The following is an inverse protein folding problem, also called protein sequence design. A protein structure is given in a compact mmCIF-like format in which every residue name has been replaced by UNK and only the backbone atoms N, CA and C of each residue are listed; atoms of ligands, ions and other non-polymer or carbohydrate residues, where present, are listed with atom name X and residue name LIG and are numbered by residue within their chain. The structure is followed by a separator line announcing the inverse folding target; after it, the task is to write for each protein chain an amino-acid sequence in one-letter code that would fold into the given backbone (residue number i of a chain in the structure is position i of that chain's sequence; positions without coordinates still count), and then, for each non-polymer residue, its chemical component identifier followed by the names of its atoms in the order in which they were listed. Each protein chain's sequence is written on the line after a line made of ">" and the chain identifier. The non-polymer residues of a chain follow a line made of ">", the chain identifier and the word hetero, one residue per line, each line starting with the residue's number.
data_IF_123042214873
#
_entry.id   IF_123042214873
#
_cell.length_a   1.000
_cell.length_b   1.000
_cell.length_c   1.000
_cell.angle_alpha   90.00
_cell.angle_beta   90.00
_cell.angle_gamma   90.00
#
_symmetry.space_group_name_H-M   'P 1'
#
loop_
_entity.id
_entity.type
_entity.pdbx_description
1 polymer ?
#
# COMPACT_ATOMS: atom_id res chain seq x y z
N UNK A 1 -25.05 -3.56 39.26
CA UNK A 1 -24.93 -2.53 38.54
C UNK A 1 -23.48 -2.18 38.27
N UNK A 2 -22.76 -3.16 37.29
CA UNK A 2 -21.68 -3.03 36.83
C UNK A 2 -21.42 -1.51 36.14
N UNK A 3 -20.42 -0.32 36.94
CA UNK A 3 -20.04 0.81 36.13
C UNK A 3 -19.29 1.03 34.89
N UNK A 4 -19.34 1.37 34.56
CA UNK A 4 -18.68 1.49 33.21
C UNK A 4 -16.73 1.62 33.47
N UNK A 5 -15.99 0.31 33.02
CA UNK A 5 -14.67 0.18 33.83
C UNK A 5 -13.97 1.03 33.05
N UNK A 6 -12.97 1.93 34.19
CA UNK A 6 -12.96 3.47 33.65
C UNK A 6 -11.90 2.78 32.48
N UNK A 7 -10.87 1.59 32.85
CA UNK A 7 -9.72 1.09 32.18
C UNK A 7 -9.86 0.95 30.90
N UNK A 8 -11.08 0.26 30.27
CA UNK A 8 -11.43 0.04 28.67
C UNK A 8 -11.70 1.99 28.38
N UNK A 9 -12.42 2.12 28.96
CA UNK A 9 -12.76 3.56 28.48
C UNK A 9 -11.39 4.10 27.87
N UNK A 10 -10.19 4.26 28.83
CA UNK A 10 -9.19 5.42 28.54
C UNK A 10 -8.72 3.98 27.76
N UNK A 11 -8.29 3.11 27.65
CA UNK A 11 -7.34 2.36 26.68
C UNK A 11 -8.18 2.32 24.96
N UNK A 12 -9.53 3.08 25.00
CA UNK A 12 -10.27 2.34 23.82
C UNK A 12 -9.71 3.96 23.25
N UNK A 13 -9.80 5.16 24.59
CA UNK A 13 -9.45 6.24 23.73
C UNK A 13 -8.21 6.70 23.23
N UNK A 14 -7.35 6.05 23.96
CA UNK A 14 -5.83 6.11 23.94
C UNK A 14 -5.42 5.53 22.34
N UNK A 15 -5.57 4.27 21.99
CA UNK A 15 -5.55 3.59 20.71
C UNK A 15 -5.97 4.18 19.81
N UNK A 16 -7.33 4.42 19.97
CA UNK A 16 -8.31 5.28 19.00
C UNK A 16 -7.67 7.07 18.27
N UNK A 17 -6.81 7.62 19.23
CA UNK A 17 -6.62 8.84 19.26
C UNK A 17 -5.38 8.54 18.64
N UNK A 18 -4.02 7.97 18.74
CA UNK A 18 -3.28 7.48 17.79
C UNK A 18 -3.36 6.89 16.41
N UNK A 19 -4.62 6.24 16.54
CA UNK A 19 -4.94 6.14 14.87
C UNK A 19 -5.52 7.25 14.49
N UNK A 20 -6.36 8.18 14.60
CA UNK A 20 -6.69 9.29 14.35
C UNK A 20 -5.34 10.20 14.42
N UNK A 21 -4.36 10.29 14.59
CA UNK A 21 -3.46 11.39 14.79
C UNK A 21 -2.38 10.50 13.65
N UNK A 22 -2.34 9.42 13.19
CA UNK A 22 -2.07 8.46 12.01
C UNK A 22 -3.34 8.86 10.89
N UNK A 23 -3.87 8.95 11.06
CA UNK A 23 -4.94 9.12 10.18
C UNK A 23 -4.59 10.76 9.28
N UNK A 24 -4.47 11.26 10.34
CA UNK A 24 -3.85 12.84 9.79
C UNK A 24 -2.88 12.98 9.39
N UNK A 25 -1.83 12.44 10.01
CA UNK A 25 -0.62 12.34 9.04
C UNK A 25 -0.64 11.76 7.29
N UNK A 26 -1.23 10.17 7.81
CA UNK A 26 -1.73 10.08 6.61
C UNK A 26 -2.11 10.47 5.44
N UNK A 27 -3.14 11.09 5.79
CA UNK A 27 -3.75 12.09 4.70
C UNK A 27 -3.39 13.31 4.39
N UNK A 28 -2.52 14.47 5.69
CA UNK A 28 -2.05 15.50 5.23
C UNK A 28 -0.64 15.16 3.92
N UNK A 29 0.15 14.10 4.11
CA UNK A 29 0.96 13.61 3.27
C UNK A 29 0.36 13.39 2.05
N UNK A 30 -0.83 12.24 2.46
CA UNK A 30 -1.35 12.31 0.61
C UNK A 30 -1.83 13.25 0.14
N UNK A 31 -2.46 14.31 0.77
CA UNK A 31 -2.65 15.62 0.03
C UNK A 31 -1.80 16.66 -0.29
N UNK A 32 -0.72 16.49 0.02
CA UNK A 32 0.29 17.28 -0.38
C UNK A 32 1.01 16.89 -1.12
N UNK A 33 1.24 15.35 -1.18
CA UNK A 33 1.42 14.20 -2.42
C UNK A 33 0.85 15.38 -3.63
N UNK A 34 -0.34 15.01 -3.55
CA UNK A 34 -1.54 15.41 -4.12
C UNK A 34 -1.75 17.03 -5.11
N UNK A 35 -1.52 17.53 -4.04
CA UNK A 35 -1.59 19.34 -4.75
C UNK A 35 -0.02 19.50 -4.79
N UNK A 36 0.92 19.69 -4.34
CA UNK A 36 2.04 20.54 -4.30
C UNK A 36 2.96 19.85 -5.78
N UNK A 37 3.05 21.06 -6.24
CA UNK A 37 3.56 21.04 -7.34
C UNK A 37 5.22 20.44 -7.01
N UNK A 38 6.31 21.01 -6.02
CA UNK A 38 7.36 20.00 -5.60
C UNK A 38 7.14 19.16 -5.65
N UNK A 39 6.56 18.52 -4.95
CA UNK A 39 6.16 17.35 -4.49
C UNK A 39 6.07 16.09 -5.74
N UNK A 40 5.17 17.14 -6.31
CA UNK A 40 4.80 15.98 -7.66
C UNK A 40 6.07 15.80 -8.60
N UNK A 41 6.54 17.39 -8.51
CA UNK A 41 8.31 16.63 -9.49
C UNK A 41 9.37 15.97 -8.70
N UNK A 42 9.16 16.13 -7.25
CA UNK A 42 10.12 15.49 -6.50
C UNK A 42 9.52 13.85 -6.42
N UNK A 43 8.93 13.40 -6.24
CA UNK A 43 8.44 12.09 -6.14
C UNK A 43 7.62 11.41 -7.54
N UNK A 44 7.77 12.42 -9.05
CA UNK A 44 7.35 12.15 -10.30
C UNK A 44 6.06 11.30 -10.27
N UNK A 45 5.08 12.00 -9.84
CA UNK A 45 3.69 11.51 -9.51
C UNK A 45 2.83 12.07 -10.46
N UNK A 46 3.36 12.87 -11.71
CA UNK A 46 2.82 13.92 -12.89
C UNK A 46 2.05 13.36 -14.32
N UNK A 47 2.99 11.93 -14.28
CA UNK A 47 2.85 11.58 -15.61
C UNK A 47 2.17 9.98 -15.63
N UNK A 48 1.88 8.90 -14.64
CA UNK A 48 1.54 7.78 -14.56
C UNK A 48 0.31 8.11 -13.99
N UNK A 49 -0.68 7.35 -14.78
CA UNK A 49 -2.37 7.45 -13.92
C UNK A 49 -2.15 6.12 -12.81
N UNK A 50 -1.56 5.33 -12.97
CA UNK A 50 -0.96 4.55 -11.65
C UNK A 50 -0.52 4.78 -10.34
N UNK A 51 0.07 5.85 -10.06
CA UNK A 51 0.73 6.53 -8.96
C UNK A 51 0.26 7.58 -8.74
N UNK A 52 -1.28 7.91 -9.52
CA UNK A 52 -1.95 8.95 -8.97
C UNK A 52 -3.06 7.83 -8.52
N UNK A 53 -3.47 6.98 -8.70
CA UNK A 53 -4.36 6.14 -8.34
C UNK A 53 -3.38 5.20 -6.77
N UNK A 54 -2.36 4.98 -6.85
CA UNK A 54 -2.27 5.36 -5.50
C UNK A 54 -1.92 5.74 -4.34
N UNK A 55 -2.08 7.33 -4.98
CA UNK A 55 -1.99 8.77 -3.82
C UNK A 55 -3.25 8.83 -3.59
N UNK A 56 -4.38 8.68 -4.18
CA UNK A 56 -5.97 8.66 -4.31
C UNK A 56 -6.40 7.40 -3.39
N UNK A 57 -5.82 6.28 -3.31
CA UNK A 57 -6.12 5.02 -2.53
C UNK A 57 -5.42 5.64 -1.20
N UNK A 58 -4.14 6.27 -1.21
CA UNK A 58 -3.77 6.79 0.19
C UNK A 58 -4.54 7.66 1.03
N UNK A 59 -5.26 8.65 0.13
CA UNK A 59 -5.85 9.74 0.48
C UNK A 59 -7.71 9.19 0.86
N UNK A 60 -7.70 8.16 0.08
CA UNK A 60 -9.13 7.29 0.63
C UNK A 60 -9.02 6.38 2.23
N UNK A 61 -7.44 5.57 2.19
CA UNK A 61 -7.37 5.07 3.62
C UNK A 61 -7.00 5.64 4.45
N UNK A 62 -6.44 7.15 4.32
CA UNK A 62 -5.76 8.13 5.56
C UNK A 62 -7.31 8.47 6.15
N UNK A 63 -8.37 9.11 5.09
CA UNK A 63 -9.51 9.75 5.59
C UNK A 63 -10.47 8.61 5.94
N UNK A 64 -10.30 7.40 6.09
CA UNK A 64 -11.12 6.26 7.01
C UNK A 64 -11.31 6.35 7.81
N UNK A 65 -9.17 5.75 8.43
CA UNK A 65 -8.65 5.87 9.53
C UNK A 65 -8.74 6.54 10.53
N UNK A 66 -8.73 7.89 9.52
CA UNK A 66 -9.66 9.43 10.45
C UNK A 66 -10.72 9.53 11.18
N UNK A 67 -11.50 9.47 10.21
CA UNK A 67 -12.79 9.50 10.78
C UNK A 67 -13.49 8.17 11.57
N UNK A 68 -12.84 7.07 11.29
CA UNK A 68 -12.99 5.88 12.71
C UNK A 68 -12.21 6.23 13.74
N UNK A 69 -10.94 6.86 13.97
CA UNK A 69 -10.59 7.38 14.62
C UNK A 69 -11.37 7.87 15.82
N UNK A 70 -12.04 8.98 14.85
CA UNK A 70 -12.41 10.18 15.69
C UNK A 70 -13.66 9.73 16.50
N UNK A 71 -14.43 8.63 15.55
CA UNK A 71 -16.00 8.06 16.05
C UNK A 71 -15.50 7.24 17.66
N UNK A 72 -14.34 6.39 17.22
CA UNK A 72 -13.88 5.87 18.22
C UNK A 72 -13.37 6.29 19.58
N UNK A 73 -12.67 7.43 19.71
CA UNK A 73 -12.04 8.70 20.77
C UNK A 73 -13.81 9.18 21.11
N UNK A 74 -14.57 9.79 20.55
CA UNK A 74 -15.51 10.75 20.66
C UNK A 74 -16.38 9.98 21.57
N UNK A 75 -16.91 8.68 20.91
CA UNK A 75 -18.20 8.11 21.16
C UNK A 75 -17.60 7.24 22.63
N UNK A 76 -16.38 6.72 22.98
CA UNK A 76 -16.10 6.36 24.34
C UNK A 76 -15.73 7.96 25.26
N UNK A 77 -15.82 8.77 25.30
CA UNK A 77 -15.57 9.50 25.91
C UNK A 77 -17.14 10.46 26.37
N UNK A 78 -17.88 10.44 25.08
CA UNK A 78 -19.18 11.34 25.31
C UNK A 78 -20.11 10.18 25.98
N UNK A 79 -19.66 8.80 25.98
CA UNK A 79 -20.81 7.54 26.08
C UNK A 79 -21.60 7.90 25.13
N UNK A 80 -21.65 8.65 23.99
CA UNK A 80 -22.39 8.03 22.87
C UNK A 80 -22.67 6.95 22.08
N UNK A 81 -23.86 6.77 22.23
CA UNK A 81 -24.03 4.85 21.62
C UNK A 81 -24.15 4.57 20.38
N UNK A 82 -24.31 6.09 19.41
CA UNK A 82 -24.58 6.37 18.08
C UNK A 82 -23.25 6.28 17.55
N UNK A 83 -22.42 6.60 17.87
CA UNK A 83 -20.69 7.18 17.55
C UNK A 83 -20.24 5.51 18.36
N UNK A 84 -20.50 5.14 19.09
CA UNK A 84 -19.96 3.68 19.17
C UNK A 84 -20.47 2.47 17.89
N UNK A 85 -21.46 2.73 17.63
CA UNK A 85 -22.02 1.87 16.82
C UNK A 85 -21.75 2.20 15.24
N UNK A 86 -21.50 3.48 14.99
CA UNK A 86 -21.56 4.08 13.87
C UNK A 86 -19.54 2.95 13.75
N UNK A 87 -18.90 3.57 14.55
CA UNK A 87 -17.70 2.94 14.83
C UNK A 87 -17.52 1.03 14.23
N UNK A 88 -18.54 0.49 15.45
CA UNK A 88 -18.78 -0.46 15.02
C UNK A 88 -18.77 -1.09 13.63
N UNK A 89 -20.23 -0.32 13.14
CA UNK A 89 -19.74 -0.84 11.77
C UNK A 89 -18.55 -0.64 10.77
N UNK A 90 -18.32 0.37 11.32
CA UNK A 90 -16.95 0.88 10.04
C UNK A 90 -15.72 -0.99 10.22
N UNK A 91 -15.69 -0.55 11.44
CA UNK A 91 -14.70 -1.79 11.84
C UNK A 91 -15.53 -2.84 11.27
N UNK A 92 -16.51 -3.17 11.47
CA UNK A 92 -17.04 -4.71 11.07
C UNK A 92 -17.00 -4.54 9.22
N UNK A 93 -17.01 -3.52 8.50
CA UNK A 93 -16.98 -3.66 7.36
C UNK A 93 -15.47 -3.51 6.58
N UNK A 94 -14.63 -2.87 7.55
CA UNK A 94 -13.16 -3.36 6.82
C UNK A 94 -12.73 -4.21 6.91
N UNK A 95 -13.07 -5.10 8.47
CA UNK A 95 -13.00 -6.83 8.79
C UNK A 95 -13.43 -7.75 7.44
N UNK A 96 -14.51 -7.38 6.78
CA UNK A 96 -15.25 -8.20 5.61
C UNK A 96 -14.61 -8.07 4.51
N UNK A 97 -14.26 -6.55 4.23
CA UNK A 97 -13.19 -6.59 3.38
C UNK A 97 -11.75 -7.09 3.11
N UNK A 98 -11.89 -7.10 4.25
CA UNK A 98 -10.18 -8.03 4.35
C UNK A 98 -10.07 -9.41 4.59
N UNK A 99 -11.19 -10.02 4.46
CA UNK A 99 -11.74 -11.26 4.59
C UNK A 99 -11.74 -11.24 3.21
N UNK A 100 -12.94 -10.77 2.64
CA UNK A 100 -13.09 -10.80 1.05
C UNK A 100 -11.94 -10.76 0.06
N UNK A 101 -10.89 -9.80 0.61
CA UNK A 101 -9.74 -9.35 -0.56
C UNK A 101 -8.74 -10.68 -0.07
N UNK A 102 -8.48 -11.14 1.29
CA UNK A 102 -7.09 -12.16 1.52
C UNK A 102 -8.39 -13.80 0.74
N UNK A 103 -9.50 -13.92 0.54
CA UNK A 103 -9.99 -15.20 0.10
C UNK A 103 -9.73 -14.59 -1.46
N UNK A 104 -9.98 -13.58 -2.09
CA UNK A 104 -10.10 -13.44 -3.62
C UNK A 104 -8.66 -13.44 -3.96
N UNK A 105 -7.78 -12.80 -3.07
CA UNK A 105 -6.62 -13.04 -3.19
C UNK A 105 -5.76 -14.44 -2.96
N UNK A 106 -6.59 -15.30 -2.57
CA UNK A 106 -5.80 -16.56 -2.69
C UNK A 106 -6.18 -17.35 -3.94
N UNK A 107 -7.67 -16.96 -4.23
CA UNK A 107 -8.44 -17.93 -5.21
C UNK A 107 -7.68 -17.50 -6.42
N UNK A 108 -7.94 -15.91 -6.77
CA UNK A 108 -7.11 -15.72 -7.87
C UNK A 108 -5.74 -15.23 -8.14
N UNK A 109 -4.60 -15.93 -7.43
CA UNK A 109 -3.31 -15.95 -7.72
C UNK A 109 -2.70 -15.87 -9.12
N UNK A 110 -3.26 -16.71 -9.72
CA UNK A 110 -2.49 -16.72 -11.07
C UNK A 110 -3.18 -15.57 -11.52
N UNK A 111 -4.27 -15.22 -11.50
CA UNK A 111 -5.07 -14.20 -12.37
C UNK A 111 -4.47 -12.76 -12.06
N UNK A 112 -4.14 -12.58 -10.62
CA UNK A 112 -3.56 -11.81 -10.61
C UNK A 112 -1.72 -11.68 -10.90
N UNK A 113 -1.36 -12.26 -11.47
CA UNK A 113 0.16 -12.19 -11.98
C UNK A 113 -0.11 -11.91 -13.38
N UNK A 114 -1.14 -12.68 -13.99
CA UNK A 114 -1.25 -11.77 -15.79
C UNK A 114 -1.68 -10.58 -15.54
N UNK A 115 -2.90 -9.82 -14.48
CA UNK A 115 -3.41 -8.60 -14.02
C UNK A 115 -2.07 -7.47 -14.14
N UNK A 116 -1.35 -7.68 -13.24
CA UNK A 116 0.07 -7.19 -12.56
C UNK A 116 0.65 -7.26 -14.50
N UNK A 117 1.42 -8.08 -14.71
CA UNK A 117 1.89 -8.18 -16.18
C UNK A 117 0.99 -7.01 -17.20
N UNK A 118 -0.16 -7.54 -17.43
CA UNK A 118 -0.84 -6.30 -18.37
C UNK A 118 -0.98 -5.00 -18.20
N UNK A 119 -0.89 -4.88 -16.94
CA UNK A 119 -0.82 -3.61 -15.80
C UNK A 119 0.68 -2.82 -16.47
N UNK A 120 1.68 -3.38 -16.14
CA UNK A 120 2.92 -3.17 -16.49
C UNK A 120 3.19 -3.28 -18.13
N UNK A 121 2.78 -3.60 -18.50
CA UNK A 121 2.62 -3.93 -20.12
C UNK A 121 2.50 -2.17 -20.53
N UNK A 122 1.24 -1.51 -19.93
CA UNK A 122 1.20 0.00 -20.25
C UNK A 122 1.96 0.44 -19.84
N UNK A 123 2.90 0.63 -19.25
CA UNK A 123 4.44 1.48 -19.24
C UNK A 123 5.03 1.42 -20.44
N UNK A 124 4.84 0.33 -21.66
CA UNK A 124 5.45 0.25 -22.68
C UNK A 124 5.16 0.85 -23.85
N UNK A 125 6.33 1.77 -24.40
CA UNK A 125 7.24 1.80 -24.21
C UNK A 125 7.60 2.92 -23.66
N UNK A 126 8.44 1.96 -22.57
CA UNK A 126 9.50 2.90 -21.40
C UNK A 126 10.09 4.47 -21.65
N UNK A 127 10.51 4.86 -23.04
CA UNK A 127 10.77 6.24 -23.28
C UNK A 127 9.87 6.82 -23.75
N UNK A 128 8.64 6.71 -23.57
CA UNK A 128 7.23 7.57 -23.56
C UNK A 128 7.01 8.04 -22.57
N UNK A 129 7.51 7.36 -21.46
CA UNK A 129 7.10 7.85 -20.10
C UNK A 129 8.11 8.88 -19.74
N UNK A 130 7.33 9.83 -18.64
CA UNK A 130 8.11 11.17 -18.25
C UNK A 130 9.46 10.66 -17.77
N UNK A 131 10.30 11.64 -18.00
CA UNK A 131 11.80 11.79 -17.66
C UNK A 131 11.77 11.21 -16.19
N UNK A 132 10.51 11.69 -15.48
CA UNK A 132 10.95 11.49 -14.06
C UNK A 132 10.74 10.21 -13.72
N UNK A 133 9.54 9.22 -14.35
CA UNK A 133 9.34 7.64 -14.34
C UNK A 133 10.25 6.64 -14.94
N UNK A 134 11.01 6.89 -15.91
CA UNK A 134 12.37 7.38 -16.29
C UNK A 134 13.30 7.46 -15.03
N UNK A 135 14.15 8.47 -14.56
CA UNK A 135 14.62 8.41 -13.62
C UNK A 135 14.34 7.60 -12.25
N UNK A 136 13.19 6.87 -11.91
CA UNK A 136 12.77 6.59 -10.56
C UNK A 136 13.08 4.79 -11.31
N UNK A 137 12.28 4.45 -12.20
CA UNK A 137 12.90 3.65 -12.85
C UNK A 137 13.95 2.68 -13.26
N UNK A 138 14.94 3.73 -13.75
CA UNK A 138 16.38 4.07 -13.53
C UNK A 138 17.08 3.40 -12.56
N UNK A 139 16.64 4.58 -11.46
CA UNK A 139 17.10 3.50 -9.83
C UNK A 139 17.02 2.76 -9.65
N UNK A 140 15.66 2.44 -9.98
CA UNK A 140 15.16 0.94 -9.43
C UNK A 140 15.91 -0.11 -10.22
N UNK A 141 16.07 -0.14 -11.45
CA UNK A 141 16.58 -1.40 -12.08
C UNK A 141 18.42 -1.16 -11.84
N UNK A 142 19.08 -0.25 -11.37
CA UNK A 142 20.32 -0.35 -11.10
C UNK A 142 20.48 -1.04 -9.45
N UNK A 143 19.45 -0.51 -8.66
CA UNK A 143 19.43 -1.12 -6.97
C UNK A 143 18.77 -2.70 -7.20
N UNK A 144 17.80 -2.93 -7.91
CA UNK A 144 17.57 -4.31 -8.39
C UNK A 144 18.23 -5.42 -8.99
N UNK A 145 19.68 -4.79 -9.95
CA UNK A 145 20.14 -5.13 -11.10
C UNK A 145 19.38 -6.16 -12.27
N UNK A 146 18.24 -5.15 -12.36
CA UNK A 146 17.36 -5.50 -13.80
C UNK A 146 17.29 -4.80 -14.86
N UNK A 147 17.33 -4.70 -15.70
CA UNK A 147 16.37 -4.18 -17.65
C UNK A 147 15.11 -4.29 -17.84
N UNK A 148 14.41 -3.68 -18.26
CA UNK A 148 13.55 -3.53 -18.90
C UNK A 148 12.60 -3.72 -18.05
N UNK A 149 10.82 -3.28 -18.03
CA UNK A 149 9.95 -4.20 -17.49
C UNK A 149 9.54 -5.64 -17.98
N UNK A 150 9.38 -5.66 -19.10
CA UNK A 150 8.67 -7.32 -19.57
C UNK A 150 9.19 -7.84 -20.35
N UNK A 151 9.84 -7.34 -21.12
CA UNK A 151 10.48 -7.66 -22.23
C UNK A 151 11.94 -7.56 -22.57
N UNK A 152 12.76 -6.65 -21.49
CA UNK A 152 14.36 -6.52 -20.97
C UNK A 152 14.16 -5.64 -21.61
N UNK A 153 15.53 -5.56 -22.28
CA UNK A 153 15.91 -3.94 -23.11
C UNK A 153 15.42 -3.64 -24.54
N UNK A 154 14.52 -4.61 -24.16
CA UNK A 154 13.41 -4.49 -26.09
C UNK A 154 12.29 -3.03 -25.41
N UNK A 155 11.69 -3.41 -24.19
CA UNK A 155 10.89 -2.24 -23.71
C UNK A 155 11.87 -0.63 -24.02
N UNK A 156 12.65 -0.91 -24.03
CA UNK A 156 13.37 1.20 -24.46
C UNK A 156 13.96 0.98 -25.81
N UNK A 157 13.15 0.04 -26.68
CA UNK A 157 13.40 -0.13 -28.02
C UNK A 157 14.87 -0.55 -28.53
N UNK A 158 15.31 0.32 -29.29
CA UNK A 158 16.34 0.55 -30.08
C UNK A 158 17.84 0.38 -29.17
N UNK A 159 17.84 1.49 -27.69
CA UNK A 159 18.93 1.82 -26.83
C UNK A 159 18.50 1.78 -25.94
N UNK A 160 18.85 0.70 -25.27
CA UNK A 160 18.35 0.52 -23.27
C UNK A 160 19.12 1.93 -22.97
N UNK A 161 18.88 2.00 -22.02
CA UNK A 161 18.65 3.02 -20.47
C UNK A 161 20.22 2.80 -20.37
N UNK A 162 20.83 3.69 -19.45
CA UNK A 162 22.35 3.89 -18.82
C UNK A 162 22.13 2.47 -17.60
N UNK A 163 21.26 2.57 -17.31
CA UNK A 163 20.82 1.95 -15.75
C UNK A 163 19.88 0.30 -15.73
N UNK A 164 20.72 -0.48 -17.53
CA UNK A 164 20.17 -1.51 -17.82
C UNK A 164 21.92 -2.23 -17.82
N UNK A 165 23.06 -1.47 -18.03
CA UNK A 165 24.43 -1.83 -18.33
C UNK A 165 24.48 -2.03 -16.72
N UNK A 166 25.26 -3.49 -17.03
CA UNK A 166 25.48 -4.69 -15.97
C UNK A 166 27.61 -3.98 -15.74
N UNK A 167 27.63 -3.77 -14.50
CA UNK A 167 28.86 -3.24 -14.05
C UNK A 167 30.51 -4.53 -14.25
N UNK A 168 29.83 -5.81 -13.70
CA UNK A 168 30.37 -6.67 -14.17
C UNK A 168 30.22 -6.84 -15.56
N UNK A 169 31.80 -7.16 -16.05
CA UNK A 169 31.70 -7.36 -17.88
C UNK A 169 32.17 -8.71 -17.75
N UNK A 170 31.84 -9.58 -17.68
CA UNK A 170 31.90 -11.04 -17.69
C UNK A 170 30.85 -11.50 -17.51
N UNK A 171 30.31 -12.77 -18.59
CA UNK A 171 28.90 -12.85 -18.55
C UNK A 171 28.70 -13.65 -17.48
N UNK A 172 27.86 -13.91 -16.81
CA UNK A 172 27.26 -14.54 -15.22
C UNK A 172 25.90 -14.63 -15.42
N UNK A 173 25.23 -15.35 -14.72
CA UNK A 173 24.28 -15.85 -14.36
C UNK A 173 23.32 -14.62 -14.24
N UNK A 174 23.75 -13.49 -14.19
CA UNK A 174 23.37 -11.83 -13.28
C UNK A 174 23.25 -11.20 -15.19
N UNK A 175 24.30 -11.24 -16.08
CA UNK A 175 24.78 -10.80 -16.63
C UNK A 175 24.76 -10.80 -18.14
N UNK A 176 23.76 -10.63 -19.02
CA UNK A 176 24.16 -10.71 -20.85
C UNK A 176 24.56 -10.04 -21.72
N UNK A 177 25.67 -10.78 -22.41
CA UNK A 177 26.10 -9.57 -23.55
C UNK A 177 25.60 -9.66 -24.99
N UNK A 178 24.93 -8.75 -25.31
CA UNK A 178 24.25 -8.78 -26.28
C UNK A 178 24.69 -7.29 -27.37
N UNK A 179 25.12 -7.49 -28.57
CA UNK A 179 25.62 -6.77 -29.88
C UNK A 179 26.71 -5.90 -29.21
N UNK A 180 27.81 -6.63 -28.60
CA UNK A 180 28.57 -6.01 -27.71
C UNK A 180 28.44 -4.83 -26.30
N UNK A 181 27.17 -5.72 -25.73
CA UNK A 181 27.33 -4.33 -24.57
C UNK A 181 26.51 -5.74 -24.05
N UNK A 182 27.33 -5.26 -22.79
CA UNK A 182 26.97 -5.91 -21.35
C UNK A 182 25.17 -5.64 -20.18
N UNK A 183 24.26 -6.50 -20.82
CA UNK A 183 23.21 -6.12 -19.69
C UNK A 183 22.60 -6.48 -18.92
N UNK A 184 21.76 -6.28 -18.32
CA UNK A 184 21.27 -7.20 -16.78
C UNK A 184 20.06 -8.07 -17.56
N UNK A 185 20.55 -9.45 -16.98
CA UNK A 185 19.71 -10.47 -17.93
C UNK A 185 18.00 -10.47 -17.35
N UNK A 186 18.21 -10.32 -16.03
CA UNK A 186 16.43 -10.24 -15.43
C UNK A 186 15.44 -8.84 -15.88
N UNK A 187 14.45 -9.41 -16.03
CA UNK A 187 13.46 -8.46 -16.34
C UNK A 187 12.74 -7.33 -14.73
N UNK A 188 12.45 -6.49 -14.83
CA UNK A 188 12.05 -5.91 -13.82
C UNK A 188 10.67 -6.16 -13.31
N UNK A 189 9.93 -6.74 -14.35
CA UNK A 189 8.97 -7.71 -13.80
C UNK A 189 8.97 -8.88 -12.46
N UNK A 190 9.92 -9.58 -13.13
CA UNK A 190 10.88 -11.01 -12.71
C UNK A 190 11.18 -10.77 -10.76
N UNK A 191 12.01 -9.63 -10.91
CA UNK A 191 12.44 -9.10 -9.92
C UNK A 191 11.29 -8.53 -8.71
N UNK A 192 10.20 -8.00 -8.91
CA UNK A 192 8.43 -7.31 -8.42
C UNK A 192 8.26 -8.91 -8.15
N UNK A 193 7.98 -9.21 -9.36
CA UNK A 193 7.38 -10.89 -8.55
C UNK A 193 7.71 -11.30 -7.68
N UNK A 194 9.13 -11.55 -7.25
CA UNK A 194 10.11 -12.67 -6.44
C UNK A 194 9.84 -12.02 -5.22
N UNK A 195 9.73 -10.19 -5.41
CA UNK A 195 10.21 -9.42 -4.53
C UNK A 195 8.48 -9.34 -3.52
N UNK A 196 7.93 -9.78 -4.06
CA UNK A 196 6.20 -10.32 -3.12
C UNK A 196 6.21 -11.43 -3.05
N UNK A 197 6.36 -12.35 -4.04
CA UNK A 197 6.87 -13.80 -3.16
C UNK A 197 7.10 -14.13 -2.08
N UNK A 198 8.40 -13.44 -2.08
CA UNK A 198 9.11 -13.21 -1.05
C UNK A 198 8.66 -12.58 0.57
N UNK A 199 7.93 -11.36 0.62
CA UNK A 199 7.51 -10.37 1.40
C UNK A 199 6.17 -10.74 1.61
N UNK A 200 5.66 -12.05 0.79
CA UNK A 200 3.82 -12.31 0.64
C UNK A 200 4.26 -12.81 2.32
N UNK A 201 4.71 -13.53 3.21
CA UNK A 201 4.79 -13.64 4.73
C UNK A 201 4.55 -12.85 5.39
N UNK A 202 5.47 -11.29 5.05
CA UNK A 202 5.22 -10.55 6.20
C UNK A 202 3.50 -9.73 6.15
N UNK A 203 3.65 -9.51 4.31
CA UNK A 203 2.20 -9.00 4.15
C UNK A 203 1.04 -9.53 4.73
N UNK A 204 0.94 -11.08 4.67
CA UNK A 204 -0.14 -11.79 5.00
C UNK A 204 0.08 -11.62 6.91
N UNK A 205 1.34 -11.49 7.84
CA UNK A 205 1.47 -11.00 8.98
C UNK A 205 0.73 -9.77 8.68
N UNK A 206 0.81 -8.50 9.11
CA UNK A 206 0.55 -7.68 8.42
C UNK A 206 -1.02 -7.38 8.76
N UNK A 207 -1.22 -8.14 7.72
CA UNK A 207 -3.44 -8.41 7.69
C UNK A 207 -3.44 -8.92 8.65
N UNK A 208 -2.98 -9.78 8.80
CA UNK A 208 -3.74 -10.85 10.25
C UNK A 208 -3.63 -10.10 11.36
N UNK A 209 -2.25 -8.95 11.77
CA UNK A 209 -2.57 -8.31 12.71
C UNK A 209 -3.38 -7.10 12.77
N UNK A 210 -3.76 -6.94 11.63
CA UNK A 210 -4.99 -5.65 11.64
C UNK A 210 -6.18 -6.33 12.11
N UNK A 211 -6.35 -7.45 11.12
CA UNK A 211 -7.69 -8.19 11.84
C UNK A 211 -7.94 -8.38 13.50
N UNK A 212 -6.49 -9.02 13.94
CA UNK A 212 -7.02 -9.09 15.50
C UNK A 212 -6.91 -7.52 15.95
N UNK A 213 -6.40 -6.52 15.86
CA UNK A 213 -6.94 -5.36 16.37
C UNK A 213 -8.36 -5.02 15.88
N UNK A 214 -8.60 -5.11 15.06
CA UNK A 214 -10.54 -4.75 14.76
C UNK A 214 -11.20 -5.56 15.63
N UNK A 215 -10.70 -6.90 15.93
CA UNK A 215 -11.62 -7.58 16.61
C UNK A 215 -12.04 -6.95 18.08
N UNK A 216 -10.72 -6.83 18.38
CA UNK A 216 -10.20 -5.86 19.55
C UNK A 216 -10.94 -4.87 19.89
N UNK A 217 -10.93 -4.31 18.46
CA UNK A 217 -11.84 -2.78 18.99
C UNK A 217 -13.57 -2.86 18.72
N UNK A 218 -14.08 -4.46 17.89
CA UNK A 218 -15.28 -4.45 17.98
C UNK A 218 -15.43 -4.68 19.62
N UNK A 219 -15.11 -5.95 19.87
CA UNK A 219 -15.25 -6.51 21.34
C UNK A 219 -15.52 -4.97 22.15
N UNK A 220 -14.48 -4.11 22.24
CA UNK A 220 -14.40 -3.29 22.99
C UNK A 220 -15.42 -2.01 22.81
N UNK A 221 -15.95 -1.90 21.58
CA UNK A 221 -16.97 -0.76 20.90
C UNK A 221 -18.41 -1.90 21.70
N UNK A 222 -18.75 -3.04 21.86
CA UNK A 222 -20.30 -3.30 22.18
C UNK A 222 -20.05 -3.67 23.72
N UNK A 223 -18.59 -3.78 24.29
CA UNK A 223 -18.84 -3.87 26.24
C UNK A 223 -18.94 -2.83 25.94
N UNK A 224 -18.54 -1.67 25.93
CA UNK A 224 -18.83 -0.22 25.50
C UNK A 224 -20.23 0.63 25.75
N UNK A 225 -20.60 -0.21 24.46
CA UNK A 225 -22.02 0.28 24.05
C UNK A 225 -23.20 -1.01 25.19
N UNK A 226 -22.96 -1.98 25.46
CA UNK A 226 -23.82 -1.98 26.61
C UNK A 226 -23.95 -1.41 27.77
N UNK A 227 -22.47 -1.46 27.89
CA UNK A 227 -22.45 -0.69 29.59
C UNK A 227 -22.89 0.73 29.56
N UNK A 228 -22.93 1.47 28.58
CA UNK A 228 -23.61 2.74 28.70
C UNK A 228 -25.37 2.62 28.20
N UNK A 229 -25.76 1.35 27.37
CA UNK A 229 -27.49 1.04 27.26
C UNK A 229 -27.51 0.60 29.29
N UNK A 230 -26.73 -0.26 29.97
CA UNK A 230 -27.63 -0.39 31.07
C UNK A 230 -27.38 0.54 32.22
N UNK A 231 -26.48 1.70 32.18
CA UNK A 231 -26.86 3.15 32.88
C UNK A 231 -27.90 3.61 32.45
#
# INVERSE_FOLDING_TARGET
>A
MAGVSKCLKYSMFIFNFLFWLCGCIILGVSIWLRVSKDAKEEFQLNQTSGIYSAVDLLIAVGSIIMVLGFLGCCGAMRESRCMLLLFFIGLFLILALQVTAGILGAVYKPKIEKEINSTLTKYIPLKAQSEDFIKFFDTFQQENKCCGLVNGHLDWGDQPSKSCYCTDPQPTDLCVTTSGKTLYKKTCEAVILDYIKNHMVIIIGIAFGLAVIEIIGLAFSMTLYCQIQSK
#
